data_IF_723799796071
#
_entry.id   IF_723799796071
#
_cell.length_a   1.000
_cell.length_b   1.000
_cell.length_c   1.000
_cell.angle_alpha   90.00
_cell.angle_beta   90.00
_cell.angle_gamma   90.00
#
_symmetry.space_group_name_H-M   'P 1'
#
loop_
_entity.id
_entity.type
_entity.pdbx_description
1 polymer ?
#
# COMPACT_ATOMS: atom_id res chain seq x y z
N UNK A 1 -28.02 10.53 -16.24
CA UNK A 1 -27.30 10.30 -15.49
C UNK A 1 -26.93 9.06 -14.54
N UNK A 2 -26.26 8.52 -14.92
CA UNK A 2 -26.25 7.57 -13.88
C UNK A 2 -25.38 7.68 -12.50
N UNK A 3 -25.69 7.00 -11.49
CA UNK A 3 -25.22 6.83 -9.72
C UNK A 3 -23.54 6.42 -10.20
N UNK A 4 -22.40 7.14 -10.14
CA UNK A 4 -21.41 5.95 -10.08
C UNK A 4 -21.14 5.06 -8.87
N UNK A 5 -21.56 4.00 -8.78
CA UNK A 5 -22.03 3.15 -8.09
C UNK A 5 -21.23 2.77 -6.94
N UNK A 6 -19.87 2.68 -7.18
CA UNK A 6 -18.94 1.66 -6.16
C UNK A 6 -17.55 2.57 -6.42
N UNK A 7 -16.86 3.12 -5.26
CA UNK A 7 -15.53 3.55 -5.37
C UNK A 7 -14.34 1.96 -5.49
N UNK A 8 -13.86 1.77 -6.48
CA UNK A 8 -13.21 -0.06 -7.19
C UNK A 8 -11.91 0.44 -6.63
N UNK A 9 -11.25 1.89 -6.98
CA UNK A 9 -10.14 1.92 -6.09
C UNK A 9 -10.19 3.09 -5.31
N UNK A 10 -9.24 3.21 -4.33
CA UNK A 10 -9.37 4.37 -3.32
C UNK A 10 -9.29 5.52 -3.86
N UNK A 11 -9.26 6.43 -2.43
CA UNK A 11 -9.04 8.20 -2.98
C UNK A 11 -10.27 8.56 -3.92
N UNK A 12 -10.10 9.60 -3.86
CA UNK A 12 -11.62 10.52 -4.22
C UNK A 12 -12.04 10.56 -5.52
N UNK A 13 -13.28 10.23 -6.19
CA UNK A 13 -13.72 10.10 -7.59
C UNK A 13 -13.21 11.00 -8.37
N UNK A 14 -13.40 11.94 -7.77
CA UNK A 14 -12.93 13.13 -9.15
C UNK A 14 -11.44 13.55 -9.11
N UNK A 15 -10.31 12.29 -8.92
CA UNK A 15 -9.01 12.21 -9.25
C UNK A 15 -8.83 11.95 -10.49
N UNK A 16 -9.21 10.68 -11.12
CA UNK A 16 -9.11 9.91 -12.21
C UNK A 16 -10.56 9.49 -13.07
N UNK A 17 -10.98 10.09 -13.78
CA UNK A 17 -11.98 10.02 -14.80
C UNK A 17 -11.57 8.75 -15.99
N UNK A 18 -10.31 8.55 -16.33
CA UNK A 18 -9.85 7.82 -17.21
C UNK A 18 -8.40 7.06 -17.14
N UNK A 19 -8.23 6.19 -17.57
CA UNK A 19 -6.87 5.35 -17.20
C UNK A 19 -5.55 6.00 -18.16
N UNK A 20 -4.21 6.89 -17.10
CA UNK A 20 -3.40 7.45 -18.34
C UNK A 20 -2.55 5.93 -19.31
N UNK A 21 -2.72 5.06 -18.81
CA UNK A 21 -2.07 3.53 -20.12
C UNK A 21 -3.15 3.68 -21.01
N UNK A 22 -4.40 3.35 -20.78
CA UNK A 22 -5.44 2.94 -21.81
C UNK A 22 -6.60 3.60 -22.50
N UNK A 23 -6.93 4.84 -21.63
CA UNK A 23 -8.04 5.40 -21.62
C UNK A 23 -9.08 5.25 -21.47
N UNK A 24 -9.32 3.94 -21.12
CA UNK A 24 -10.54 3.38 -20.51
C UNK A 24 -10.84 4.07 -19.11
N UNK A 25 -12.25 3.82 -18.63
CA UNK A 25 -12.52 3.63 -17.24
C UNK A 25 -11.42 2.87 -16.55
N UNK A 26 -10.77 3.47 -15.43
CA UNK A 26 -10.01 2.81 -14.07
C UNK A 26 -10.68 1.70 -13.76
N UNK A 27 -12.15 1.51 -13.88
CA UNK A 27 -12.89 0.39 -13.18
C UNK A 27 -12.72 -0.74 -14.23
N UNK A 28 -12.67 -0.40 -15.06
CA UNK A 28 -12.32 -1.48 -16.39
C UNK A 28 -11.02 -2.14 -16.11
N UNK A 29 -10.38 -2.07 -15.38
CA UNK A 29 -9.32 -2.45 -15.27
C UNK A 29 -9.12 -3.79 -14.16
N UNK A 30 -9.19 -4.70 -15.00
CA UNK A 30 -9.63 -6.73 -14.38
C UNK A 30 -8.00 -7.32 -13.52
N UNK A 31 -8.18 -6.37 -12.35
CA UNK A 31 -8.68 -7.46 -11.40
C UNK A 31 -10.21 -7.23 -10.39
N UNK A 32 -10.98 -8.20 -11.01
CA UNK A 32 -12.07 -7.93 -10.10
C UNK A 32 -11.80 -7.27 -9.05
N UNK A 33 -12.54 -6.00 -8.47
CA UNK A 33 -13.12 -6.24 -6.89
C UNK A 33 -11.85 -6.78 -5.74
N UNK A 34 -11.31 -6.43 -5.34
CA UNK A 34 -10.65 -7.23 -4.33
C UNK A 34 -10.98 -7.50 -2.97
N UNK A 35 -12.56 -7.61 -2.93
CA UNK A 35 -13.17 -8.37 -1.86
C UNK A 35 -11.87 -9.37 -1.28
N UNK A 36 -11.95 -9.02 -0.31
CA UNK A 36 -11.24 -9.78 0.96
C UNK A 36 -12.24 -10.83 1.22
N UNK A 37 -12.13 -12.07 0.41
CA UNK A 37 -12.63 -13.35 1.13
C UNK A 37 -13.02 -13.60 2.62
N UNK A 38 -12.33 -12.62 3.17
CA UNK A 38 -12.09 -12.46 4.93
C UNK A 38 -10.07 -12.64 4.74
N UNK A 39 -9.81 -13.17 3.90
CA UNK A 39 -8.72 -13.59 3.50
C UNK A 39 -6.87 -12.90 3.84
N UNK A 40 -7.32 -11.76 3.17
CA UNK A 40 -6.14 -10.36 3.07
C UNK A 40 -6.61 -10.06 4.62
N UNK A 41 -7.94 -9.61 4.96
CA UNK A 41 -8.31 -8.72 6.24
C UNK A 41 -8.18 -9.96 6.95
N UNK A 42 -8.15 -10.43 7.31
CA UNK A 42 -8.12 -11.72 8.79
C UNK A 42 -6.22 -11.86 8.82
N UNK A 43 -5.60 -11.65 7.26
CA UNK A 43 -4.14 -11.44 7.57
C UNK A 43 -3.86 -9.92 8.30
N UNK A 44 -4.89 -9.20 7.72
CA UNK A 44 -4.53 -7.70 8.06
C UNK A 44 -4.64 -7.37 9.92
N UNK A 45 -5.65 -8.05 9.83
CA UNK A 45 -6.20 -7.93 11.88
C UNK A 45 -5.03 -8.71 12.75
N UNK A 46 -4.53 -9.68 12.08
CA UNK A 46 -3.32 -10.39 12.70
C UNK A 46 -1.87 -9.75 12.70
N UNK A 47 -1.47 -9.03 11.47
CA UNK A 47 -0.63 -8.38 11.19
C UNK A 47 -0.83 -7.13 12.30
N UNK A 48 -1.77 -6.14 12.10
CA UNK A 48 -1.81 -5.28 13.24
C UNK A 48 -2.09 -5.11 14.67
N UNK A 49 -2.13 -6.74 15.04
CA UNK A 49 -2.00 -7.03 16.29
C UNK A 49 -0.25 -7.54 17.00
N UNK A 50 0.35 -8.27 15.74
CA UNK A 50 1.55 -8.24 16.05
C UNK A 50 2.34 -6.64 16.27
N UNK A 51 2.06 -5.52 15.51
CA UNK A 51 2.65 -4.33 15.22
C UNK A 51 2.36 -3.87 16.88
N UNK A 52 0.63 -4.00 17.21
CA UNK A 52 0.63 -3.10 18.40
C UNK A 52 1.23 -3.81 19.51
N UNK A 53 1.08 -5.02 19.84
CA UNK A 53 2.42 -5.47 20.77
C UNK A 53 3.77 -5.56 20.60
N UNK A 54 4.24 -5.06 19.40
CA UNK A 54 5.29 -4.79 19.31
C UNK A 54 5.75 -3.25 19.72
N UNK A 55 4.63 -2.56 19.16
CA UNK A 55 5.04 -0.80 19.05
C UNK A 55 4.75 -0.41 21.25
N UNK A 56 3.98 -1.15 21.53
CA UNK A 56 3.95 -0.65 23.22
C UNK A 56 5.44 -1.13 23.42
N UNK A 57 5.39 -2.57 23.89
CA UNK A 57 6.73 -3.07 24.23
C UNK A 57 8.09 -2.22 24.01
N UNK A 58 8.48 -2.61 22.96
CA UNK A 58 9.55 -1.85 22.54
C UNK A 58 9.59 -0.49 22.10
N UNK A 59 8.69 0.30 22.18
CA UNK A 59 8.74 2.10 22.03
C UNK A 59 8.77 2.57 22.82
N UNK A 60 8.37 1.64 24.48
CA UNK A 60 8.75 2.17 25.38
C UNK A 60 9.89 1.88 26.00
N UNK A 61 10.82 0.78 25.90
CA UNK A 61 11.60 -0.04 26.53
C UNK A 61 12.80 0.47 26.00
N UNK A 62 12.84 0.68 24.78
CA UNK A 62 14.47 1.11 23.97
C UNK A 62 14.36 3.03 23.34
N UNK A 63 13.02 3.84 23.98
CA UNK A 63 13.29 5.05 23.15
C UNK A 63 13.02 5.48 21.70
N UNK A 64 12.73 4.74 21.21
CA UNK A 64 12.40 4.75 19.53
C UNK A 64 11.84 5.65 19.22
N UNK A 65 11.03 6.05 19.91
CA UNK A 65 9.73 7.27 19.85
C UNK A 65 11.00 8.41 19.29
N UNK A 66 11.52 8.59 19.71
CA UNK A 66 12.31 10.03 19.13
C UNK A 66 13.35 9.53 18.00
N UNK A 67 13.44 8.61 17.68
CA UNK A 67 14.17 8.24 16.46
C UNK A 67 13.27 8.28 15.45
N UNK A 68 11.50 7.48 15.71
CA UNK A 68 10.59 7.57 15.14
C UNK A 68 9.89 9.31 14.55
N UNK A 69 10.00 10.14 15.49
CA UNK A 69 9.43 11.16 15.39
C UNK A 69 10.59 12.20 14.14
N UNK A 70 11.49 11.71 14.34
CA UNK A 70 13.00 12.33 14.03
C UNK A 70 12.51 11.96 12.46
N UNK A 71 12.50 10.64 11.75
CA UNK A 71 11.73 10.43 10.27
C UNK A 71 10.37 10.32 9.72
N UNK A 72 9.35 10.53 11.05
CA UNK A 72 8.18 11.26 10.67
C UNK A 72 8.33 12.73 10.38
N UNK A 73 8.55 13.56 11.03
CA UNK A 73 9.14 15.13 10.70
C UNK A 73 9.81 15.54 9.21
N UNK A 74 9.01 15.79 8.41
CA UNK A 74 10.36 16.48 7.02
C UNK A 74 10.20 17.89 7.54
N UNK A 75 11.42 18.53 7.08
CA UNK A 75 11.22 19.92 7.48
C UNK A 75 10.77 20.23 5.57
N UNK A 76 9.48 20.77 5.57
CA UNK A 76 9.26 21.68 4.39
C UNK A 76 10.15 22.74 3.38
N UNK A 77 10.76 22.73 2.70
CA UNK A 77 11.26 24.17 2.17
C UNK A 77 10.67 25.27 2.44
N UNK A 78 9.51 25.52 3.14
CA UNK A 78 9.08 26.86 4.29
C UNK A 78 9.28 26.87 5.23
N UNK A 79 10.29 25.70 5.71
CA UNK A 79 10.77 25.76 7.25
C UNK A 79 9.50 25.32 8.06
N UNK A 80 8.65 25.22 7.97
CA UNK A 80 7.25 24.09 8.47
C UNK A 80 7.27 22.85 8.98
N UNK A 81 7.30 22.07 9.97
CA UNK A 81 7.43 20.69 10.97
C UNK A 81 6.26 19.88 10.23
N UNK A 82 6.30 19.49 8.97
CA UNK A 82 4.87 18.48 8.44
C UNK A 82 5.46 16.89 8.81
N UNK A 83 4.19 16.77 10.14
CA UNK A 83 4.75 15.55 10.53
C UNK A 83 3.83 14.28 9.66
N UNK A 84 4.93 13.39 8.14
CA UNK A 84 4.00 12.26 8.50
C UNK A 84 3.67 11.62 8.92
N UNK A 85 2.90 11.70 9.63
CA UNK A 85 2.12 10.71 10.83
C UNK A 85 1.77 9.70 10.42
N UNK A 86 1.99 9.36 9.37
CA UNK A 86 1.04 7.98 9.42
C UNK A 86 1.51 6.97 8.00
N UNK A 87 1.47 5.82 9.14
CA UNK A 87 2.01 4.71 8.25
C UNK A 87 0.64 4.05 7.81
N UNK A 88 1.13 3.80 6.48
CA UNK A 88 0.21 2.66 5.79
C UNK A 88 0.60 1.11 5.86
N UNK A 89 -0.57 0.52 6.03
CA UNK A 89 -0.27 -1.22 6.50
C UNK A 89 -1.02 -2.01 5.40
N UNK A 90 -0.46 -2.90 4.76
CA UNK A 90 -1.25 -3.54 3.80
C UNK A 90 -1.32 -5.18 3.78
N UNK A 91 -2.12 -5.72 3.31
CA UNK A 91 -1.87 -7.59 3.27
C UNK A 91 -2.53 -7.87 1.65
N UNK A 92 -1.68 -9.00 1.58
CA UNK A 92 -2.35 -9.51 0.27
C UNK A 92 -2.13 -10.80 0.07
N UNK A 93 -3.13 -11.59 -0.54
CA UNK A 93 -3.23 -13.13 -0.78
C UNK A 93 -3.08 -13.36 -2.06
N UNK A 94 -2.37 -13.74 -2.57
CA UNK A 94 -2.16 -13.94 -4.17
C UNK A 94 -2.27 -15.26 -4.79
N UNK A 95 -2.52 -15.76 -5.69
CA UNK A 95 -2.39 -16.63 -6.40
C UNK A 95 -1.69 -16.93 -7.61
N UNK A 96 -0.61 -17.22 -7.56
CA UNK A 96 0.60 -17.38 -8.70
C UNK A 96 0.19 -18.69 -8.98
N UNK A 97 0.25 -19.51 -10.50
CA UNK A 97 0.20 -20.16 -11.10
C UNK A 97 -0.82 -20.92 -9.73
N UNK A 98 -0.63 -22.42 -9.33
CA UNK A 98 -1.11 -23.00 -8.48
C UNK A 98 -0.67 -22.91 -7.11
N UNK A 99 0.00 -22.00 -6.83
CA UNK A 99 0.45 -22.00 -5.33
C UNK A 99 -0.36 -20.16 -4.72
N UNK A 100 -1.30 -20.23 -3.51
CA UNK A 100 -1.11 -19.64 -2.77
C UNK A 100 -0.20 -18.90 -2.20
N UNK A 101 -0.15 -17.87 -2.41
CA UNK A 101 1.38 -16.73 -0.92
C UNK A 101 0.37 -15.68 -0.71
N UNK A 102 0.92 -15.20 0.83
CA UNK A 102 0.22 -14.11 1.79
C UNK A 102 1.87 -13.22 1.56
N UNK A 103 1.23 -12.29 2.01
CA UNK A 103 2.18 -10.77 2.07
C UNK A 103 1.74 -9.98 2.93
N UNK A 104 2.62 -9.11 3.31
CA UNK A 104 2.35 -8.25 4.50
C UNK A 104 3.51 -6.88 3.68
N UNK A 105 3.08 -5.86 4.22
CA UNK A 105 4.14 -4.52 4.45
C UNK A 105 3.61 -3.16 4.90
N UNK A 106 4.97 -2.45 5.48
CA UNK A 106 4.19 -0.92 6.02
C UNK A 106 4.85 -0.42 4.81
N UNK A 107 4.30 0.57 4.88
CA UNK A 107 4.66 1.83 4.04
C UNK A 107 4.45 3.54 5.29
N UNK A 108 5.66 4.16 4.70
CA UNK A 108 5.57 5.40 5.37
C UNK A 108 7.02 5.62 6.03
N UNK A 109 7.20 6.20 7.08
CA UNK A 109 8.81 6.52 7.72
C UNK A 109 8.72 5.65 8.77
N UNK A 110 7.86 4.88 9.31
CA UNK A 110 7.99 3.87 9.77
C UNK A 110 8.43 2.27 9.47
N UNK A 111 8.28 1.79 8.11
CA UNK A 111 8.73 0.75 7.74
C UNK A 111 10.51 0.06 8.69
N UNK A 112 11.05 0.90 7.97
CA UNK A 112 12.66 0.69 8.30
C UNK A 112 13.19 0.52 9.82
N UNK A 113 12.46 1.36 10.34
CA UNK A 113 12.29 0.67 11.86
C UNK A 113 11.61 -0.46 12.58
N UNK A 114 10.27 -0.10 12.17
CA UNK A 114 9.27 -1.01 12.94
C UNK A 114 9.41 -3.06 12.88
N UNK A 115 9.67 -3.18 10.83
CA UNK A 115 9.90 -4.15 9.95
C UNK A 115 10.87 -5.23 11.03
N UNK A 116 11.88 -4.78 11.29
CA UNK A 116 13.20 -4.86 11.76
C UNK A 116 13.04 -5.78 13.12
N UNK A 117 11.64 -5.36 14.07
CA UNK A 117 11.97 -5.95 15.24
C UNK A 117 10.36 -6.90 15.18
N UNK A 118 10.18 -6.71 14.60
CA UNK A 118 8.56 -7.79 14.57
C UNK A 118 8.75 -9.19 14.70
N UNK A 119 7.66 -9.25 15.62
CA UNK A 119 8.15 -10.55 16.39
C UNK A 119 7.60 -11.55 14.96
N UNK A 120 8.83 -12.56 13.68
CA UNK A 120 7.97 -13.37 13.07
C UNK A 120 7.63 -14.40 13.55
N UNK A 121 7.74 -14.92 14.83
CA UNK A 121 7.41 -15.86 15.27
C UNK A 121 5.70 -16.39 15.86
N UNK A 122 5.39 -15.11 15.91
CA UNK A 122 3.65 -14.81 15.79
C UNK A 122 2.79 -14.20 14.36
N UNK A 123 3.60 -14.50 13.24
CA UNK A 123 3.10 -14.65 11.75
C UNK A 123 2.80 -15.73 11.50
N UNK A 124 2.23 -15.80 10.26
CA UNK A 124 1.90 -17.08 9.75
C UNK A 124 3.58 -17.60 8.86
N UNK A 125 3.78 -18.50 8.96
CA UNK A 125 4.94 -19.02 8.12
C UNK A 125 5.26 -18.79 7.14
N UNK A 126 3.79 -18.78 6.30
CA UNK A 126 3.75 -18.73 5.23
C UNK A 126 4.10 -17.10 4.39
N UNK A 127 3.97 -16.37 5.13
CA UNK A 127 3.86 -15.03 5.28
C UNK A 127 5.42 -14.45 4.68
N UNK A 128 5.23 -13.34 3.30
CA UNK A 128 6.26 -13.16 3.51
C UNK A 128 5.86 -11.20 3.37
N UNK A 129 6.62 -11.12 4.12
CA UNK A 129 6.97 -9.35 4.93
C UNK A 129 7.81 -8.14 3.54
N UNK A 130 6.76 -7.68 3.17
CA UNK A 130 8.15 -6.63 1.75
C UNK A 130 8.42 -5.78 2.71
N UNK A 131 9.78 -5.71 2.76
CA UNK A 131 10.62 -4.40 3.52
C UNK A 131 10.66 -3.16 2.29
N UNK A 132 10.33 -3.71 0.76
CA UNK A 132 10.71 -2.60 0.24
C UNK A 132 10.18 -1.10 0.61
N UNK A 133 10.82 0.04 0.64
CA UNK A 133 10.59 1.24 0.50
C UNK A 133 10.27 1.86 -0.40
N UNK A 134 9.79 1.52 -1.37
CA UNK A 134 9.08 2.11 -2.31
C UNK A 134 8.89 1.06 -3.46
N UNK A 135 7.77 1.21 -4.35
CA UNK A 135 7.61 0.14 -5.73
C UNK A 135 8.28 1.00 -6.98
N UNK A 136 8.49 1.60 -6.59
CA UNK A 136 9.41 2.48 -7.77
C UNK A 136 10.93 1.75 -7.68
N UNK A 137 11.70 1.55 -9.16
CA UNK A 137 12.90 1.31 -9.48
C UNK A 137 13.50 2.40 -9.07
N UNK A 138 15.00 2.16 -9.16
CA UNK A 138 15.97 3.12 -9.62
C UNK A 138 15.81 4.30 -10.74
N UNK A 139 15.11 3.89 -11.59
CA UNK A 139 14.83 4.61 -12.82
C UNK A 139 13.30 5.70 -12.66
N UNK A 140 12.64 5.64 -11.41
CA UNK A 140 11.02 5.70 -11.50
C UNK A 140 9.83 4.84 -12.07
N UNK A 141 10.54 3.49 -12.68
CA UNK A 141 9.31 2.85 -13.22
C UNK A 141 8.61 1.53 -12.01
N UNK A 142 7.89 1.41 -12.34
CA UNK A 142 6.60 0.20 -11.54
C UNK A 142 6.71 -0.79 -12.40
N UNK A 143 6.36 -1.96 -11.96
CA UNK A 143 6.11 -3.38 -12.85
C UNK A 143 4.38 -3.34 -13.24
N UNK A 144 3.72 -4.08 -14.62
CA UNK A 144 2.31 -4.00 -14.39
C UNK A 144 2.30 -5.66 -14.43
N UNK A 145 1.34 -6.06 -14.18
CA UNK A 145 0.11 -6.69 -14.19
C UNK A 145 0.68 -8.19 -15.06
N UNK A 146 1.49 -7.80 -16.35
CA UNK A 146 2.29 -8.45 -17.25
C UNK A 146 3.60 -8.84 -16.88
N UNK A 147 3.98 -8.38 -16.23
CA UNK A 147 5.40 -8.16 -15.47
C UNK A 147 6.83 -6.95 -16.47
N UNK A 148 6.10 -6.25 -17.37
CA UNK A 148 6.20 -5.05 -17.48
C UNK A 148 6.62 -3.53 -17.17
N UNK A 149 8.10 -2.91 -16.68
CA UNK A 149 8.10 -1.70 -15.84
C UNK A 149 7.76 -1.26 -16.79
N UNK A 150 6.85 0.60 -16.43
CA UNK A 150 6.44 1.48 -16.83
C UNK A 150 6.49 2.91 -15.92
N UNK A 151 6.79 4.00 -16.54
CA UNK A 151 6.62 5.09 -15.83
C UNK A 151 5.37 5.59 -15.66
N UNK A 152 4.94 5.59 -13.78
CA UNK A 152 3.19 5.69 -13.51
C UNK A 152 2.98 6.81 -13.61
N UNK A 153 1.88 7.87 -14.26
CA UNK A 153 1.72 9.03 -14.43
C UNK A 153 0.65 9.13 -13.10
N UNK A 154 1.16 10.17 -12.23
CA UNK A 154 0.43 10.69 -11.15
C UNK A 154 0.38 12.44 -11.16
N UNK A 155 -0.52 12.80 -10.71
CA UNK A 155 -0.44 14.64 -10.28
C UNK A 155 -1.10 14.41 -8.87
N UNK A 156 0.04 14.37 -8.24
CA UNK A 156 -0.96 15.64 -6.61
C UNK A 156 -1.75 15.82 -6.86
N UNK A 157 -2.94 15.90 -5.85
CA UNK A 157 -3.61 16.76 -5.46
C UNK A 157 -3.77 18.20 -4.20
N UNK A 158 -2.59 17.74 -3.73
CA UNK A 158 -2.62 18.38 -2.56
C UNK A 158 -3.32 18.36 -1.25
N UNK A 159 -4.30 17.47 -1.54
CA UNK A 159 -5.14 17.35 -0.42
C UNK A 159 -4.94 16.31 0.65
N UNK A 160 -3.98 16.15 1.07
CA UNK A 160 -3.71 15.37 2.40
C UNK A 160 -3.80 14.21 2.29
N UNK A 161 -3.86 13.87 1.06
CA UNK A 161 -4.36 12.37 0.68
C UNK A 161 -3.25 11.73 -0.34
N UNK A 162 -2.12 12.92 -0.69
CA UNK A 162 -1.17 12.16 -1.63
C UNK A 162 0.10 11.46 -1.00
N UNK A 163 0.29 10.25 -1.22
CA UNK A 163 1.67 9.11 -0.84
C UNK A 163 2.18 9.92 -2.17
N UNK A 164 3.91 9.77 -1.78
CA UNK A 164 5.18 9.48 -3.20
C UNK A 164 4.67 8.28 -3.55
N UNK A 165 4.37 8.48 -5.28
CA UNK A 165 4.40 7.21 -5.95
C UNK A 165 5.38 6.08 -6.26
N UNK A 166 4.88 5.03 -5.68
CA UNK A 166 5.25 3.67 -5.24
C UNK A 166 5.28 3.15 -3.78
N UNK A 167 5.50 4.26 -2.82
CA UNK A 167 5.48 4.21 -1.46
C UNK A 167 4.18 3.92 -0.41
N UNK A 168 3.03 3.52 -1.74
CA UNK A 168 1.84 3.10 -0.75
C UNK A 168 1.64 1.40 -0.62
N UNK A 169 1.47 0.47 0.33
CA UNK A 169 1.72 -0.63 0.66
C UNK A 169 0.89 -1.16 -0.35
N UNK A 170 -0.43 -1.39 -1.23
CA UNK A 170 -1.06 -1.86 -2.18
C UNK A 170 -0.13 -2.01 -3.50
N UNK A 171 0.50 -0.41 -3.55
CA UNK A 171 1.58 -0.35 -4.95
C UNK A 171 3.27 -1.47 -5.01
N UNK A 172 3.11 -1.74 -3.32
CA UNK A 172 4.28 -2.32 -3.21
C UNK A 172 4.18 -3.80 -3.01
N UNK A 173 2.83 -4.13 -2.64
CA UNK A 173 2.08 -5.37 -2.63
C UNK A 173 2.13 -6.23 -3.96
N UNK A 174 1.91 -5.19 -4.39
CA UNK A 174 1.21 -5.69 -6.45
C UNK A 174 2.89 -5.79 -7.03
N UNK A 175 3.59 -4.84 -7.10
CA UNK A 175 5.29 -5.09 -7.46
C UNK A 175 5.70 -6.62 -7.19
N UNK A 176 5.86 -6.88 -5.93
CA UNK A 176 6.17 -8.10 -5.13
C UNK A 176 5.51 -8.98 -5.99
N UNK A 177 4.04 -9.31 -5.88
CA UNK A 177 3.30 -10.26 -6.36
C UNK A 177 3.63 -10.31 -8.05
N UNK A 178 3.80 -8.77 -8.90
CA UNK A 178 3.91 -9.15 -10.18
C UNK A 178 5.72 -9.38 -10.66
N UNK A 179 6.25 -8.77 -9.73
CA UNK A 179 7.71 -9.36 -9.80
C UNK A 179 8.35 -10.70 -9.58
N UNK A 180 7.70 -11.58 -8.87
CA UNK A 180 7.91 -12.85 -8.36
C UNK A 180 6.33 -14.18 -9.45
N UNK A 181 5.66 -13.43 -9.87
CA UNK A 181 5.11 -14.00 -10.73
C UNK A 181 5.79 -14.18 -12.17
N UNK A 182 6.61 -12.81 -12.72
CA UNK A 182 7.09 -12.66 -14.06
C UNK A 182 8.71 -13.88 -13.26
N UNK A 183 9.01 -13.85 -12.65
CA UNK A 183 10.55 -14.67 -12.30
C UNK A 183 10.08 -15.85 -11.81
N UNK A 184 8.70 -16.66 -11.87
CA UNK A 184 8.79 -17.57 -12.00
C UNK A 184 7.89 -18.28 -13.56
N UNK A 185 7.68 -17.14 -14.24
CA UNK A 185 6.99 -17.42 -15.76
C UNK A 185 5.50 -18.07 -15.28
N UNK A 186 5.17 -17.75 -14.52
CA UNK A 186 4.05 -17.30 -13.85
C UNK A 186 2.93 -16.64 -13.93
N UNK A 187 1.25 -16.71 -14.05
CA UNK A 187 0.26 -15.89 -14.17
C UNK A 187 -0.08 -15.91 -12.95
N UNK A 188 -0.58 -14.51 -12.90
CA UNK A 188 -1.21 -13.88 -11.60
C UNK A 188 -2.37 -14.29 -11.52
N UNK A 189 -3.19 -15.60 -10.72
CA UNK A 189 -4.65 -15.72 -11.49
C UNK A 189 -5.71 -14.64 -10.21
N UNK A 190 -5.04 -14.36 -8.93
CA UNK A 190 -6.57 -13.99 -8.47
C UNK A 190 -5.34 -12.96 -7.39
N UNK A 191 -5.83 -11.98 -6.45
CA UNK A 191 -5.17 -10.95 -5.80
C UNK A 191 -6.44 -10.94 -4.81
N UNK A 192 -6.14 -11.23 -3.24
CA UNK A 192 -7.01 -10.50 -2.42
C UNK A 192 -5.93 -9.78 -1.91
N UNK A 193 -6.33 -8.45 -1.34
CA UNK A 193 -5.52 -7.45 -0.83
C UNK A 193 -6.13 -6.54 0.10
N UNK A 194 -6.09 -6.25 1.41
CA UNK A 194 -6.64 -5.25 2.45
C UNK A 194 -5.39 -3.97 2.79
N UNK A 195 -5.67 -3.14 2.68
CA UNK A 195 -5.18 -1.87 3.57
C UNK A 195 -5.91 -1.26 4.59
N UNK A 196 -4.88 -0.46 5.69
CA UNK A 196 -5.39 0.10 6.74
C UNK A 196 -4.22 1.06 7.08
N UNK A 197 -4.68 2.64 7.55
CA UNK A 197 -4.12 3.40 8.37
C UNK A 197 -3.63 3.08 9.65
N UNK A 198 -2.09 2.60 9.57
CA UNK A 198 -2.13 2.53 10.54
C UNK A 198 -1.31 3.32 11.72
N UNK A 199 -1.83 3.45 13.17
CA UNK A 199 -1.57 4.38 13.93
C UNK A 199 -0.30 4.56 14.32
N UNK A 200 0.38 5.83 13.68
CA UNK A 200 1.89 6.03 14.36
C UNK A 200 1.83 6.93 16.11
N UNK A 201 2.55 5.73 17.03
CA UNK A 201 2.73 6.09 18.17
C UNK A 201 2.97 7.37 18.58
N UNK A 202 3.50 7.95 17.58
CA UNK A 202 4.49 8.91 18.11
C UNK A 202 3.78 10.04 18.22
N UNK A 203 2.93 10.39 17.53
CA UNK A 203 1.67 11.74 17.42
C UNK A 203 0.83 12.33 18.03
N UNK A 204 0.13 11.76 18.94
CA UNK A 204 -0.42 12.59 19.93
C UNK A 204 -1.80 13.39 19.85
N UNK A 205 -2.08 13.53 18.58
CA UNK A 205 -2.79 14.14 18.46
C UNK A 205 -3.97 13.32 17.80
N UNK A 206 -5.32 13.05 18.06
CA UNK A 206 -6.81 12.69 18.01
C UNK A 206 -7.15 14.29 16.51
N UNK A 207 -6.63 14.03 15.31
CA UNK A 207 -7.02 15.12 14.65
C UNK A 207 -7.08 15.07 12.87
N UNK A 208 -7.47 13.63 12.04
CA UNK A 208 -7.70 13.77 10.51
C UNK A 208 -8.66 12.43 11.02
N UNK A 209 -9.92 13.41 9.49
CA UNK A 209 -10.95 12.77 9.08
C UNK A 209 -10.70 11.53 8.42
N UNK A 210 -9.36 10.28 8.58
CA UNK A 210 -8.91 9.14 8.10
C UNK A 210 -8.28 8.37 9.28
N UNK A 211 -8.59 8.38 10.49
CA UNK A 211 -9.21 7.43 11.35
C UNK A 211 -9.49 6.64 11.47
N UNK A 212 -10.07 5.75 10.93
CA UNK A 212 -10.39 4.43 11.25
C UNK A 212 -9.98 3.95 11.21
N UNK A 213 -9.88 2.51 12.14
CA UNK A 213 -9.81 1.06 12.34
C UNK A 213 -10.36 0.37 11.13
N UNK A 214 -11.38 0.84 10.25
CA UNK A 214 -11.69 0.23 9.28
C UNK A 214 -10.88 0.17 7.87
N UNK A 215 -10.93 -0.97 7.20
CA UNK A 215 -10.08 -1.40 5.95
C UNK A 215 -10.63 0.13 4.89
N UNK A 216 -9.28 0.38 4.56
CA UNK A 216 -9.95 1.65 3.71
C UNK A 216 -9.59 1.37 2.00
N UNK A 217 -10.18 1.64 0.97
CA UNK A 217 -9.98 1.47 0.07
C UNK A 217 -8.70 1.49 -0.87
N UNK A 218 -7.55 2.54 -0.33
CA UNK A 218 -6.60 2.96 -0.20
C UNK A 218 -6.88 4.47 -0.67
N UNK A 219 -5.43 5.94 -0.90
CA UNK A 219 -5.19 6.52 -1.21
C UNK A 219 -5.48 7.69 -2.55
N UNK A 220 -5.35 8.70 -2.71
CA UNK A 220 -5.60 9.48 -4.12
C UNK A 220 -4.31 8.98 -5.22
N UNK A 221 -3.60 8.74 -4.63
CA UNK A 221 -2.26 8.25 -5.46
C UNK A 221 -2.74 6.61 -5.58
N UNK A 222 -3.08 5.96 -4.98
CA UNK A 222 -3.54 4.54 -5.34
C UNK A 222 -4.60 4.83 -6.77
N UNK A 223 -5.62 5.45 -6.31
CA UNK A 223 -6.37 5.81 -7.20
C UNK A 223 -5.84 5.91 -8.62
N UNK A 224 -4.79 6.63 -8.72
CA UNK A 224 -4.43 7.44 -10.06
C UNK A 224 -2.79 5.81 -10.49
N UNK A 225 -2.28 5.24 -9.80
CA UNK A 225 -1.46 4.29 -10.15
C UNK A 225 -2.17 2.83 -10.41
N UNK A 226 -2.86 2.39 -9.30
CA UNK A 226 -3.44 1.14 -9.31
C UNK A 226 -4.17 0.40 -10.89
N UNK A 227 -4.90 1.60 -11.38
CA UNK A 227 -5.43 0.81 -12.79
C UNK A 227 -4.25 1.03 -13.58
N UNK A 228 -3.51 1.75 -13.53
CA UNK A 228 -2.44 1.44 -14.59
C UNK A 228 -1.44 0.06 -14.26
N UNK A 229 -1.24 -0.12 -13.21
CA UNK A 229 -0.52 -1.38 -12.72
C UNK A 229 -1.26 -2.87 -12.95
N UNK A 230 -2.44 -2.27 -12.88
CA UNK A 230 -3.44 -3.64 -13.38
C UNK A 230 -3.86 -3.60 -14.71
N UNK A 231 -3.05 -2.53 -15.84
CA UNK A 231 -3.62 -2.57 -17.12
C UNK A 231 -2.48 -3.81 -17.87
N UNK A 232 -3.65 -4.33 -18.73
CA UNK A 232 -3.63 -5.31 -19.41
C UNK A 232 -3.75 -5.18 -20.76
N UNK A 233 -3.99 -3.95 -21.33
CA UNK A 233 -4.24 -3.84 -22.30
C UNK A 233 -3.25 -2.55 -23.12
N UNK A 234 -3.03 -1.61 -21.87
CA UNK A 234 -2.42 -0.50 -22.73
C UNK A 234 -0.99 -0.96 -23.98
N UNK A 235 -1.16 -0.39 -24.92
CA UNK A 235 -0.33 -0.89 -26.28
C UNK A 235 0.84 -0.97 -25.98
N UNK A 236 1.37 -2.31 -26.97
CA UNK A 236 3.17 -2.61 -27.21
C UNK A 236 3.86 -1.33 -27.87
#
# INVERSE_FOLDING_TARGET
>A
MNPERTQKYGGTNDVLSTCPRCERSPDTHEVRWIPSDGGSQRLLESFVRTLDDLSRETMESHNLREAYLALATSRTQAGEEKVYSRSMMGTAVATIGTRVRKYATLSGPGPGIFLRWINHSRLPKDLTVVDTNNALDARGKIIDIRGRYFAPVHTPQRRDKDYPAGSCAAQKLLDQIFTEASAAGEKVGRIDLSEMFWRDFGTGERGTKWSTIDVVPSCDTCKQILPQMLCSNAGD
#
